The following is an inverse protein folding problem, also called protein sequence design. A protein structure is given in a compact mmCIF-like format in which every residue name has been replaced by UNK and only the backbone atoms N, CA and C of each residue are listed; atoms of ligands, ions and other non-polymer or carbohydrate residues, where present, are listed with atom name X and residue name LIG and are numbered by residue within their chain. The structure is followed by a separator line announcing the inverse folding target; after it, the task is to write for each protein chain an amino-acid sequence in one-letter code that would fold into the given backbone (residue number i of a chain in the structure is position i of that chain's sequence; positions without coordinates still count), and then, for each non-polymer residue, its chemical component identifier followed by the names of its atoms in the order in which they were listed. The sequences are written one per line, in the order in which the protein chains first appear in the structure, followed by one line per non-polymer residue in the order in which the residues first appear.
data_IF_862801218804
#
_entry.id   IF_862801218804
#
_cell.length_a   1.000
_cell.length_b   1.000
_cell.length_c   1.000
_cell.angle_alpha   90.00
_cell.angle_beta   90.00
_cell.angle_gamma   90.00
#
_symmetry.space_group_name_H-M   'P 1'
#
loop_
_entity.id
_entity.type
_entity.pdbx_description
1 polymer ?
#
# COMPACT_ATOMS: atom_id res chain seq x y z
N UNK A 1 16.08 21.81 -13.90
CA UNK A 1 15.13 20.96 -12.91
C UNK A 1 15.87 21.73 -11.27
N UNK A 2 14.52 21.94 -10.03
CA UNK A 2 14.98 22.22 -9.13
C UNK A 2 15.50 21.12 -8.43
N UNK A 3 16.35 20.98 -7.39
CA UNK A 3 16.69 20.01 -6.23
C UNK A 3 15.45 19.26 -5.92
N UNK A 4 14.31 19.57 -6.02
CA UNK A 4 13.47 18.82 -4.89
C UNK A 4 12.83 17.95 -6.32
N UNK A 5 12.21 18.77 -7.65
CA UNK A 5 11.87 18.01 -8.84
C UNK A 5 12.68 16.59 -8.85
N UNK A 6 14.18 16.85 -9.11
CA UNK A 6 15.63 15.86 -9.07
C UNK A 6 15.13 14.12 -8.08
N UNK A 7 14.81 14.88 -6.82
CA UNK A 7 14.87 13.72 -5.76
C UNK A 7 13.40 13.36 -6.03
N UNK A 8 12.22 13.87 -6.42
CA UNK A 8 11.27 13.28 -6.31
C UNK A 8 11.04 12.56 -7.46
N UNK A 9 11.61 12.75 -8.80
CA UNK A 9 11.27 11.89 -9.90
C UNK A 9 12.47 10.05 -9.38
N UNK A 10 13.72 10.39 -8.95
CA UNK A 10 14.34 9.24 -8.20
C UNK A 10 13.47 8.56 -7.48
N UNK A 11 12.72 9.24 -6.49
CA UNK A 11 12.12 8.41 -5.37
C UNK A 11 10.51 7.53 -5.97
N UNK A 12 10.44 8.47 -6.98
CA UNK A 12 8.96 7.96 -8.24
C UNK A 12 9.50 6.84 -8.76
N UNK A 13 10.60 6.66 -9.33
CA UNK A 13 10.87 6.02 -10.36
C UNK A 13 11.89 4.56 -8.97
N UNK A 14 12.20 4.69 -8.14
CA UNK A 14 12.59 3.17 -7.11
C UNK A 14 11.29 2.85 -6.79
N UNK A 15 10.33 3.76 -6.38
CA UNK A 15 8.77 3.18 -5.92
C UNK A 15 8.59 2.08 -7.06
N UNK A 16 8.29 2.38 -8.35
CA UNK A 16 7.73 1.70 -9.57
C UNK A 16 8.30 0.56 -9.63
N UNK A 17 10.34 0.92 -9.89
CA UNK A 17 11.03 -0.26 -10.05
C UNK A 17 10.50 -1.30 -9.11
N UNK A 18 10.80 -0.80 -7.71
CA UNK A 18 10.51 -2.19 -6.70
C UNK A 18 8.80 -2.57 -6.78
N UNK A 19 8.15 -1.59 -7.17
CA UNK A 19 6.48 -2.53 -6.99
C UNK A 19 6.36 -3.26 -8.75
N UNK A 20 7.39 -3.07 -10.09
CA UNK A 20 7.45 -3.89 -10.63
C UNK A 20 8.45 -5.55 -10.20
N UNK A 21 9.49 -5.17 -9.57
CA UNK A 21 10.16 -5.94 -9.23
C UNK A 21 9.06 -7.43 -8.42
N UNK A 22 8.19 -6.84 -7.64
CA UNK A 22 7.22 -7.83 -6.79
C UNK A 22 6.76 -8.47 -7.83
N UNK A 23 5.51 -8.35 -9.26
CA UNK A 23 5.19 -8.80 -9.88
C UNK A 23 6.23 -9.77 -10.73
N UNK A 24 7.73 -9.49 -11.45
CA UNK A 24 8.62 -10.31 -12.52
C UNK A 24 9.19 -10.90 -11.80
N UNK A 25 9.24 -11.05 -10.04
CA UNK A 25 10.49 -11.88 -9.53
C UNK A 25 9.80 -13.18 -9.05
N UNK A 26 10.41 -14.37 -9.51
CA UNK A 26 10.06 -15.64 -9.53
C UNK A 26 10.02 -15.82 -8.03
N UNK A 27 10.70 -15.40 -7.60
CA UNK A 27 10.61 -16.05 -5.56
C UNK A 27 10.61 -15.36 -5.11
N UNK A 28 9.33 -16.12 -4.49
CA UNK A 28 8.12 -15.59 -3.50
C UNK A 28 8.93 -14.31 -2.22
N UNK A 29 10.08 -14.92 -1.69
CA UNK A 29 10.61 -14.29 -0.69
C UNK A 29 11.42 -12.74 -0.88
N UNK A 30 11.86 -13.06 -2.48
CA UNK A 30 12.38 -11.93 -2.95
C UNK A 30 11.39 -10.92 -3.38
N UNK A 31 9.99 -11.24 -3.69
CA UNK A 31 9.40 -10.61 -4.05
C UNK A 31 8.29 -9.66 -3.03
N UNK A 32 8.02 -10.84 -2.05
CA UNK A 32 7.69 -9.62 -0.34
C UNK A 32 8.75 -9.06 0.22
N UNK A 33 10.06 -9.23 -0.49
CA UNK A 33 11.42 -8.09 0.30
C UNK A 33 11.05 -7.05 -0.42
N UNK A 34 10.76 -6.77 -1.53
CA UNK A 34 10.56 -5.96 -2.54
C UNK A 34 9.47 -4.87 -2.55
N UNK A 35 8.52 -5.73 -1.90
CA UNK A 35 7.08 -5.77 -1.21
C UNK A 35 7.55 -4.38 -0.54
N UNK A 36 8.12 -4.90 0.91
CA UNK A 36 8.59 -3.93 1.86
C UNK A 36 9.66 -2.43 1.41
N UNK A 37 9.94 -2.84 0.11
CA UNK A 37 10.35 -1.88 0.19
C UNK A 37 9.88 -0.84 -0.90
N UNK A 38 9.06 -1.11 -1.73
CA UNK A 38 8.04 -0.26 -2.53
C UNK A 38 7.31 0.33 -1.33
N UNK A 39 6.81 -0.34 -0.71
CA UNK A 39 5.93 0.79 0.61
C UNK A 39 6.41 1.29 1.83
N UNK A 40 8.14 0.99 2.07
CA UNK A 40 8.60 2.25 2.49
C UNK A 40 8.91 3.42 1.98
N UNK A 41 8.88 3.21 0.48
CA UNK A 41 9.39 5.04 -0.61
C UNK A 41 8.55 4.93 -0.87
N UNK A 42 7.09 4.46 -0.73
CA UNK A 42 5.84 5.38 -0.86
C UNK A 42 5.85 5.89 0.43
N UNK A 43 6.04 5.70 1.68
CA UNK A 43 6.28 6.42 2.83
C UNK A 43 7.16 7.68 2.99
N UNK A 44 8.29 7.43 1.96
CA UNK A 44 9.28 8.15 2.00
C UNK A 44 8.84 9.71 0.93
N UNK A 45 7.85 9.02 0.06
CA UNK A 45 6.79 9.87 -0.32
C UNK A 45 6.36 10.98 -0.02
N UNK A 46 5.18 10.71 1.00
CA UNK A 46 4.39 11.06 1.85
C UNK A 46 5.12 11.85 2.76
N UNK A 47 6.71 11.61 3.03
CA UNK A 47 7.47 12.72 4.09
C UNK A 47 8.16 13.74 2.99
N UNK A 48 7.94 13.67 1.75
CA UNK A 48 8.35 14.93 1.01
C UNK A 48 7.07 15.51 0.28
N UNK A 49 6.01 14.72 0.52
CA UNK A 49 4.59 15.94 0.37
C UNK A 49 4.60 16.39 1.54
N UNK A 50 5.05 16.36 2.74
CA UNK A 50 4.83 17.24 4.03
C UNK A 50 4.04 16.59 4.87
N UNK A 51 3.44 15.25 4.42
CA UNK A 51 2.04 14.38 5.18
C UNK A 51 3.17 13.05 6.64
N UNK A 52 3.89 14.09 7.49
CA UNK A 52 5.03 13.24 8.32
C UNK A 52 3.78 12.72 9.05
N UNK A 53 2.73 12.69 9.50
CA UNK A 53 2.07 11.61 10.07
C UNK A 53 1.82 10.39 9.30
N UNK A 54 1.34 11.03 8.24
CA UNK A 54 1.19 9.39 7.28
C UNK A 54 2.01 8.47 7.18
N UNK A 55 3.72 9.36 6.99
CA UNK A 55 4.66 8.61 6.17
C UNK A 55 4.99 7.76 7.18
N UNK A 56 4.67 8.11 8.81
CA UNK A 56 5.19 7.35 10.12
C UNK A 56 4.12 5.99 9.63
N UNK A 57 2.90 6.47 9.92
CA UNK A 57 1.82 5.37 9.86
C UNK A 57 2.03 4.43 8.76
N UNK A 58 2.53 4.83 7.55
CA UNK A 58 3.22 3.99 6.27
C UNK A 58 3.97 3.35 6.45
N UNK A 59 5.10 4.20 7.41
CA UNK A 59 6.48 3.03 7.60
C UNK A 59 5.76 1.87 8.51
N UNK A 60 5.08 2.41 9.87
CA UNK A 60 5.37 1.78 10.99
C UNK A 60 3.98 0.34 10.29
N UNK A 61 2.94 0.43 9.75
CA UNK A 61 1.57 -0.75 9.25
C UNK A 61 2.11 -1.38 8.06
N UNK A 62 2.28 -0.32 7.12
CA UNK A 62 2.24 -1.33 5.78
C UNK A 62 3.80 -1.82 6.36
N UNK A 63 5.43 -0.79 5.74
CA UNK A 63 6.69 -1.62 6.25
C UNK A 63 6.92 -2.43 7.11
N UNK A 64 6.67 -1.95 8.02
CA UNK A 64 6.48 -3.08 9.43
C UNK A 64 5.35 -4.00 9.87
N UNK A 65 4.78 -3.66 9.81
CA UNK A 65 3.39 -4.61 10.81
C UNK A 65 2.72 -6.04 9.39
N UNK A 66 2.16 -4.93 8.60
CA UNK A 66 2.08 -6.01 7.62
C UNK A 66 2.44 -6.94 6.44
N UNK A 67 3.67 -6.19 6.22
CA UNK A 67 4.77 -7.14 5.72
C UNK A 67 5.81 -8.06 6.14
N UNK A 68 5.98 -7.87 7.68
CA UNK A 68 6.31 -8.80 8.29
C UNK A 68 5.51 -10.03 8.44
N UNK A 69 4.36 -10.09 9.06
CA UNK A 69 3.29 -11.08 8.83
C UNK A 69 3.15 -11.46 7.71
N UNK A 70 2.99 -11.35 6.24
CA UNK A 70 3.39 -11.67 4.92
C UNK A 70 4.08 -12.75 4.89
N UNK A 71 5.76 -11.74 5.24
CA UNK A 71 6.77 -12.57 5.01
C UNK A 71 6.32 -13.67 6.04
N UNK A 72 6.22 -13.86 7.62
CA UNK A 72 6.18 -15.06 8.39
C UNK A 72 5.20 -15.89 7.47
N UNK A 73 4.22 -15.35 7.32
CA UNK A 73 3.06 -16.48 6.95
C UNK A 73 3.47 -16.96 5.13
N UNK A 74 4.35 -16.30 4.38
CA UNK A 74 4.89 -16.60 3.30
C UNK A 74 5.83 -17.85 3.47
N UNK A 75 6.77 -17.62 4.42
CA UNK A 75 8.06 -18.18 4.75
C UNK A 75 7.54 -19.91 5.64
N UNK A 76 6.42 -19.51 6.24
CA UNK A 76 6.10 -20.64 7.24
C UNK A 76 5.31 -21.77 5.98
N UNK A 77 4.34 -21.13 5.09
CA UNK A 77 3.99 -21.75 3.73
C UNK A 77 4.80 -22.15 2.78
N UNK A 78 5.26 -23.20 2.24
CA UNK A 78 5.70 -24.27 1.66
C UNK A 78 5.61 -23.38 0.15
N UNK A 79 6.18 -22.64 -0.45
CA UNK A 79 6.23 -22.28 -1.60
C UNK A 79 6.13 -23.68 -2.42
N UNK A 80 4.73 -24.35 -2.78
CA UNK A 80 5.18 -25.29 -3.90
C UNK A 80 5.40 -24.13 -5.08
N UNK A 81 6.83 -24.33 -5.67
CA UNK A 81 7.03 -24.17 -6.99
C UNK A 81 5.46 -24.48 -7.84
N UNK A 82 4.45 -24.16 -7.76
CA UNK A 82 3.17 -23.84 -8.68
C UNK A 82 4.04 -23.56 -9.89
N UNK A 83 4.10 -24.73 -10.75
CA UNK A 83 4.28 -24.34 -12.40
C UNK A 83 3.09 -23.25 -12.80
N UNK A 84 2.90 -21.78 -12.60
CA UNK A 84 2.10 -21.36 -13.56
C UNK A 84 1.79 -22.22 -14.65
N UNK A 85 1.00 -22.69 -15.25
CA UNK A 85 0.84 -22.47 -16.44
C UNK A 85 0.15 -21.47 -16.48
N UNK A 86 0.85 -20.80 -17.56
CA UNK A 86 0.73 -19.15 -17.97
C UNK A 86 -0.91 -19.67 -18.61
N UNK A 87 -1.50 -19.30 -17.75
CA UNK A 87 -2.74 -19.34 -18.42
C UNK A 87 -3.04 -18.51 -19.72
N UNK A 88 -3.76 -18.95 -21.01
CA UNK A 88 -3.12 -18.27 -21.96
C UNK A 88 -4.30 -16.31 -22.44
N UNK A 89 -4.33 -16.33 -20.99
CA UNK A 89 -4.97 -14.99 -21.17
C UNK A 89 -4.02 -13.99 -20.16
N UNK A 90 -2.75 -14.00 -20.08
CA UNK A 90 -1.79 -13.02 -19.72
C UNK A 90 -1.86 -11.83 -20.84
N UNK A 91 -2.16 -12.10 -21.96
CA UNK A 91 -2.11 -10.47 -23.54
C UNK A 91 -3.79 -10.01 -22.79
N UNK A 92 -5.01 -10.61 -21.99
CA UNK A 92 -6.00 -9.79 -21.31
C UNK A 92 -5.50 -8.86 -20.53
N UNK A 93 -4.63 -9.66 -19.10
CA UNK A 93 -4.39 -8.95 -18.41
C UNK A 93 -3.74 -7.95 -18.21
N UNK A 94 -2.75 -8.08 -19.19
CA UNK A 94 -1.80 -6.67 -20.01
C UNK A 94 -3.01 -5.74 -20.81
N UNK A 95 -3.65 -6.27 -21.45
CA UNK A 95 -4.72 -5.29 -21.96
C UNK A 95 -5.53 -4.44 -21.25
N UNK A 96 -6.29 -5.35 -20.27
CA UNK A 96 -6.85 -4.37 -19.19
C UNK A 96 -5.86 -3.18 -18.26
N UNK A 97 -4.87 -3.59 -17.83
CA UNK A 97 -3.79 -2.60 -17.05
C UNK A 97 -3.66 -1.58 -18.08
N UNK A 98 -3.50 -1.92 -19.57
CA UNK A 98 -3.17 -0.72 -20.35
C UNK A 98 -4.43 0.38 -20.52
N UNK A 99 -5.37 -0.57 -20.64
CA UNK A 99 -6.49 0.47 -20.81
C UNK A 99 -7.19 1.46 -19.42
N UNK A 100 -6.95 0.47 -18.24
CA UNK A 100 -6.75 1.22 -16.99
C UNK A 100 -6.18 2.56 -16.28
N UNK A 101 -4.73 2.16 -16.84
CA UNK A 101 -3.57 3.37 -16.99
C UNK A 101 -4.09 4.57 -18.28
N UNK A 102 -4.61 4.09 -19.40
CA UNK A 102 -4.70 5.24 -20.47
C UNK A 102 -5.78 6.06 -19.65
N UNK A 103 -6.95 5.64 -19.01
CA UNK A 103 -8.30 6.41 -18.30
C UNK A 103 -7.47 6.97 -17.67
N UNK A 104 -6.59 6.81 -16.36
CA UNK A 104 -6.23 7.37 -15.29
C UNK A 104 -5.32 8.41 -15.63
N UNK A 105 -4.67 7.70 -16.42
CA UNK A 105 -3.78 9.04 -17.17
C UNK A 105 -4.59 10.15 -17.84
N UNK A 106 -5.35 9.96 -18.82
CA UNK A 106 -6.63 11.03 -19.24
C UNK A 106 -7.19 11.42 -18.47
N UNK A 107 -7.88 11.85 -17.22
CA UNK A 107 -8.55 11.77 -16.45
C UNK A 107 -7.55 12.68 -15.57
N UNK A 108 -6.20 12.03 -14.92
CA UNK A 108 -5.29 13.06 -14.50
C UNK A 108 -4.61 13.92 -15.38
N UNK A 109 -4.28 14.02 -16.41
CA UNK A 109 -3.86 15.10 -17.51
C UNK A 109 -5.21 16.12 -18.27
N UNK A 110 -6.68 15.89 -18.06
CA UNK A 110 -7.49 16.69 -18.57
C UNK A 110 -8.08 17.52 -17.84
N UNK A 111 -7.77 17.01 -16.42
CA UNK A 111 -8.63 17.57 -14.86
C UNK A 111 -7.06 19.05 -14.72
N UNK A 112 -8.36 20.20 -14.35
CA UNK A 112 -7.72 20.90 -14.40
C UNK A 112 -7.80 21.70 -12.63
N UNK A 113 -6.55 20.87 -11.94
CA UNK A 113 -6.15 20.20 -10.44
C UNK A 113 -6.28 21.90 -10.08
N UNK A 114 -5.89 22.99 -10.38
CA UNK A 114 -5.51 24.39 -9.71
C UNK A 114 -6.55 25.09 -10.34
N UNK A 115 -7.46 24.57 -10.75
CA UNK A 115 -9.04 25.65 -10.90
C UNK A 115 -9.28 26.08 -9.27
N UNK A 116 -9.30 27.82 -9.45
CA UNK A 116 -9.90 28.73 -8.16
C UNK A 116 -8.94 28.36 -7.18
N UNK A 117 -7.75 26.88 -7.36
CA UNK A 117 -7.32 27.34 -5.56
C UNK A 117 -5.89 27.90 -5.90
N UNK A 118 -5.38 28.29 -4.74
CA UNK A 118 -3.89 28.84 -4.29
C UNK A 118 -3.26 27.43 -3.35
N UNK A 119 -2.63 26.93 -4.00
CA UNK A 119 -1.85 25.79 -2.79
C UNK A 119 -1.46 26.05 -1.77
N UNK A 120 -2.07 25.83 -0.58
CA UNK A 120 -1.54 26.04 0.38
C UNK A 120 -0.89 25.04 1.02
N UNK A 121 0.17 24.66 1.07
CA UNK A 121 1.01 23.76 1.92
C UNK A 121 0.97 24.31 2.97
N UNK A 122 0.16 23.59 3.91
CA UNK A 122 0.10 23.66 5.16
C UNK A 122 0.26 22.53 5.92
N UNK A 123 1.31 22.01 6.79
CA UNK A 123 1.96 21.10 7.35
C UNK A 123 0.55 20.77 8.09
N UNK A 124 -0.23 19.69 7.75
CA UNK A 124 -1.30 18.57 8.71
C UNK A 124 -0.87 18.30 10.24
N UNK A 125 -0.71 18.51 11.13
CA UNK A 125 -0.15 18.32 12.33
C UNK A 125 -0.88 16.82 12.80
N UNK A 126 -0.64 15.95 13.71
CA UNK A 126 -1.14 14.82 14.10
C UNK A 126 -2.73 15.45 15.24
N UNK A 127 -2.44 16.84 15.89
CA UNK A 127 -3.83 17.41 16.33
C UNK A 127 -5.01 17.72 15.56
N UNK A 128 -4.71 18.31 14.13
CA UNK A 128 -5.55 18.23 12.95
C UNK A 128 -6.42 17.16 12.65
N UNK A 129 -5.26 15.94 12.74
CA UNK A 129 -6.09 14.47 11.99
C UNK A 129 -6.84 14.23 13.32
N UNK A 130 -6.61 14.10 14.61
CA UNK A 130 -7.02 13.87 15.47
C UNK A 130 -8.27 14.46 15.61
N UNK A 131 -8.80 15.49 15.91
CA UNK A 131 -9.47 16.66 15.32
C UNK A 131 -10.71 16.17 14.21
N UNK A 132 -10.49 16.05 13.50
CA UNK A 132 -11.00 15.58 12.38
C UNK A 132 -11.54 14.10 12.46
N UNK A 133 -10.72 12.95 13.21
CA UNK A 133 -11.11 11.99 12.87
C UNK A 133 -12.28 11.59 14.59
N UNK A 134 -12.45 12.43 15.34
CA UNK A 134 -13.35 12.35 16.51
C UNK A 134 -14.31 13.43 16.49
N UNK A 135 -14.38 14.34 15.04
CA UNK A 135 -15.19 15.09 14.75
C UNK A 135 -16.25 14.41 13.63
N UNK A 136 -16.01 14.77 12.50
CA UNK A 136 -17.12 14.62 11.33
C UNK A 136 -16.69 13.34 11.07
N UNK A 137 -15.42 12.40 11.90
CA UNK A 137 -15.02 11.24 11.12
C UNK A 137 -15.42 10.30 12.30
N UNK A 138 -15.83 10.49 13.45
CA UNK A 138 -16.21 9.91 14.56
C UNK A 138 -16.62 8.42 14.09
N UNK A 139 -17.82 8.56 13.21
CA UNK A 139 -18.64 7.47 12.68
C UNK A 139 -17.89 6.52 12.12
N UNK A 140 -17.12 6.72 11.02
CA UNK A 140 -16.21 6.10 10.65
C UNK A 140 -14.94 5.22 11.35
N UNK A 141 -14.66 6.11 12.01
CA UNK A 141 -13.29 5.71 13.24
C UNK A 141 -14.22 4.03 13.98
N UNK A 142 -15.62 4.85 14.57
CA UNK A 142 -16.20 3.44 15.16
C UNK A 142 -16.10 2.23 14.59
N UNK A 143 -16.93 2.68 13.26
CA UNK A 143 -16.64 1.48 12.32
C UNK A 143 -15.73 0.84 12.04
N UNK A 144 -14.45 1.57 11.85
CA UNK A 144 -13.31 1.19 11.63
C UNK A 144 -12.68 -0.02 13.39
N UNK A 145 -12.96 0.74 14.44
CA UNK A 145 -12.72 -0.17 15.55
C UNK A 145 -13.33 -1.44 15.61
N UNK A 146 -14.87 -1.57 15.62
CA UNK A 146 -15.74 -2.94 15.42
C UNK A 146 -15.13 -3.95 13.98
N UNK A 147 -14.49 -3.31 12.88
CA UNK A 147 -14.15 -3.98 12.17
C UNK A 147 -12.41 -4.49 12.76
N UNK A 148 -11.63 -3.62 13.29
CA UNK A 148 -10.89 -4.21 14.03
C UNK A 148 -10.86 -5.19 14.92
N UNK A 149 -11.74 -5.27 15.74
CA UNK A 149 -12.66 -6.03 16.90
C UNK A 149 -12.67 -7.54 16.37
N UNK A 150 -13.80 -7.45 14.86
CA UNK A 150 -14.13 -8.37 14.65
C UNK A 150 -12.96 -9.38 13.93
N UNK A 151 -12.12 -8.79 13.16
CA UNK A 151 -10.86 -9.43 12.30
C UNK A 151 -9.87 -9.62 13.90
N UNK A 152 -9.90 -9.56 14.77
CA UNK A 152 -9.09 -10.02 15.98
C UNK A 152 -9.73 -11.31 16.27
N UNK A 153 -11.19 -11.74 16.47
CA UNK A 153 -12.04 -12.86 16.89
C UNK A 153 -11.85 -13.41 15.89
N UNK A 154 -11.78 -12.79 14.48
CA UNK A 154 -11.91 -13.52 13.74
C UNK A 154 -10.56 -14.90 13.46
N UNK A 155 -9.72 -13.72 13.50
CA UNK A 155 -8.20 -14.28 13.72
C UNK A 155 -7.41 -15.45 14.83
N UNK A 156 -7.96 -14.84 16.19
CA UNK A 156 -8.36 -16.38 17.34
C UNK A 156 -8.84 -17.29 17.04
N UNK A 157 -10.30 -17.27 16.51
CA UNK A 157 -11.08 -18.44 16.22
C UNK A 157 -10.07 -19.59 15.20
N UNK A 158 -9.65 -18.80 14.05
CA UNK A 158 -9.15 -19.55 13.11
C UNK A 158 -7.62 -20.07 13.40
N UNK A 159 -7.03 -19.26 14.22
CA UNK A 159 -5.97 -19.97 15.15
C UNK A 159 -6.01 -20.82 16.24
N UNK A 160 -7.06 -21.14 16.73
CA UNK A 160 -7.46 -22.23 17.38
C UNK A 160 -7.60 -23.57 16.63
N UNK A 161 -6.54 -24.70 16.98
CA UNK A 161 -6.82 -26.06 16.84
C UNK A 161 -8.10 -26.45 17.84
N UNK A 162 -9.06 -27.26 16.92
CA UNK A 162 -9.85 -28.17 17.69
C UNK A 162 -9.54 -29.42 18.55
N UNK A 163 -8.80 -29.37 19.40
CA UNK A 163 -8.18 -30.69 20.23
C UNK A 163 -9.60 -31.64 20.16
N UNK A 164 -10.13 -32.01 19.09
CA UNK A 164 -11.33 -33.29 19.05
C UNK A 164 -11.18 -33.87 17.78
N UNK A 165 -10.28 -34.93 17.74
CA UNK A 165 -10.57 -36.12 17.00
C UNK A 165 -9.29 -37.08 16.72
N UNK A 166 -8.79 -37.53 18.25
CA UNK A 166 -7.70 -38.64 18.44
C UNK A 166 -8.71 -40.08 17.57
#
# INVERSE_FOLDING_TARGET
MTFAQGTFYVLAAATLIAALGVVIVRNVVYSALLLVLTLSLTGLVYLFLYADFLALVQILIYGGTVSVLLLFALMLTRPEQYRVRAHGHWPLGVAAAIVVFAVLAYQALATDWLRGRTPVLERAGPNAIGEQLFGPWAVPFEIASMVLLVALLGALILARRTEGES
#
